data_IF_307464652182
#
_entry.id   IF_307464652182
#
_cell.length_a   1.000
_cell.length_b   1.000
_cell.length_c   1.000
_cell.angle_alpha   90.00
_cell.angle_beta   90.00
_cell.angle_gamma   90.00
#
_symmetry.space_group_name_H-M   'P 1'
#
loop_
_entity.id
_entity.type
_entity.pdbx_description
1 polymer ?
#
# COMPACT_ATOMS: atom_id res chain seq x y z
N UNK A 1 -20.97 -7.15 17.94
CA UNK A 1 -22.06 -5.78 18.22
C UNK A 1 -21.09 -4.93 17.09
N UNK A 2 -20.06 -4.59 17.89
CA UNK A 2 -19.06 -3.30 17.63
C UNK A 2 -18.35 -3.38 16.16
N UNK A 3 -17.84 -4.50 15.61
CA UNK A 3 -17.08 -4.63 14.71
C UNK A 3 -18.54 -4.72 13.50
N UNK A 4 -19.52 -5.45 13.57
CA UNK A 4 -20.16 -4.96 12.64
C UNK A 4 -21.28 -3.29 11.90
N UNK A 5 -21.00 -2.97 13.52
CA UNK A 5 -21.36 -1.23 13.37
C UNK A 5 -19.83 -0.67 12.74
N UNK A 6 -19.23 -0.76 12.70
CA UNK A 6 -17.90 -0.59 12.06
C UNK A 6 -17.50 -0.70 10.50
N UNK A 7 -18.07 -2.06 10.55
CA UNK A 7 -18.02 -2.62 9.08
C UNK A 7 -19.81 -1.24 8.17
N UNK A 8 -20.49 -1.52 9.17
CA UNK A 8 -21.78 -0.68 8.48
C UNK A 8 -21.08 0.91 8.25
N UNK A 9 -20.54 1.32 9.24
CA UNK A 9 -20.24 2.89 8.88
C UNK A 9 -18.93 3.24 8.16
N UNK A 10 -17.95 2.54 7.67
CA UNK A 10 -17.62 2.36 6.49
C UNK A 10 -17.74 2.32 5.37
N UNK A 11 -18.60 1.19 4.96
CA UNK A 11 -19.30 1.35 3.67
C UNK A 11 -20.46 2.66 3.92
N UNK A 12 -21.27 3.15 4.61
CA UNK A 12 -21.65 3.86 4.22
C UNK A 12 -20.64 5.35 4.12
N UNK A 13 -19.73 5.23 4.90
CA UNK A 13 -18.50 6.83 4.57
C UNK A 13 -17.57 6.54 3.58
N UNK A 14 -17.79 5.23 3.19
CA UNK A 14 -17.24 5.01 1.37
C UNK A 14 -18.59 5.24 0.17
N UNK A 15 -19.29 5.04 0.36
CA UNK A 15 -20.35 5.36 -0.45
C UNK A 15 -21.31 7.01 -0.33
N UNK A 16 -20.94 7.93 0.44
CA UNK A 16 -20.79 8.91 0.54
C UNK A 16 -19.48 9.88 0.04
N UNK A 17 -18.72 9.50 0.44
CA UNK A 17 -17.21 9.90 0.05
C UNK A 17 -17.46 10.02 -1.98
N UNK A 18 -18.05 8.58 -2.37
CA UNK A 18 -17.91 8.16 -3.79
C UNK A 18 -19.52 9.36 -4.50
N UNK A 19 -20.10 9.71 -3.53
CA UNK A 19 -21.37 10.43 -3.82
C UNK A 19 -20.83 11.98 -4.21
N UNK A 20 -19.65 12.25 -2.76
CA UNK A 20 -19.74 13.85 -3.39
C UNK A 20 -18.77 13.83 -3.84
N UNK A 21 -17.62 12.75 -4.32
CA UNK A 21 -16.79 12.96 -6.02
C UNK A 21 -17.90 12.99 -7.02
N UNK A 22 -18.94 12.60 -6.85
CA UNK A 22 -19.80 12.80 -8.16
C UNK A 22 -20.44 14.03 -8.05
N UNK A 23 -20.78 14.83 -7.10
CA UNK A 23 -21.40 16.16 -6.99
C UNK A 23 -19.91 17.69 -7.09
N UNK A 24 -18.49 16.58 -7.51
CA UNK A 24 -17.43 18.01 -7.77
C UNK A 24 -17.51 18.18 -8.97
N UNK A 25 -17.72 20.09 -9.07
CA UNK A 25 -17.81 20.66 -10.45
C UNK A 25 -16.77 20.72 -11.54
N UNK A 26 -17.09 20.22 -12.79
CA UNK A 26 -16.22 19.60 -13.73
C UNK A 26 -14.88 20.84 -13.62
N UNK A 27 -15.26 22.20 -13.66
CA UNK A 27 -14.29 23.11 -13.47
C UNK A 27 -12.94 23.20 -12.19
N UNK A 28 -13.49 22.04 -11.21
CA UNK A 28 -12.35 21.84 -9.88
C UNK A 28 -11.24 20.65 -10.60
N UNK A 29 -12.28 19.76 -11.23
CA UNK A 29 -11.48 18.17 -11.72
C UNK A 29 -10.55 18.90 -13.03
N UNK A 30 -10.73 20.16 -13.98
CA UNK A 30 -9.72 20.62 -15.19
C UNK A 30 -8.21 21.45 -14.79
N UNK A 31 -8.25 21.61 -13.11
CA UNK A 31 -7.09 21.82 -12.58
C UNK A 31 -5.68 20.90 -13.11
N UNK A 32 -4.67 21.12 -13.65
CA UNK A 32 -3.68 20.96 -13.75
C UNK A 32 -3.33 19.21 -12.85
N UNK A 33 -2.75 20.11 -11.56
CA UNK A 33 -2.60 19.47 -10.38
C UNK A 33 -3.71 18.59 -9.83
N UNK A 34 -5.02 18.64 -9.66
CA UNK A 34 -5.98 17.80 -9.44
C UNK A 34 -5.91 16.63 -10.51
N UNK A 35 -5.74 16.76 -11.68
CA UNK A 35 -5.25 15.72 -12.81
C UNK A 35 -4.11 14.51 -11.99
N UNK A 36 -3.03 15.10 -12.20
CA UNK A 36 -1.66 14.86 -12.03
C UNK A 36 -1.78 13.93 -10.42
N UNK A 37 -2.79 14.47 -9.41
CA UNK A 37 -2.55 14.04 -8.13
C UNK A 37 -3.62 12.72 -8.07
N UNK A 38 -4.95 12.70 -8.57
CA UNK A 38 -5.60 11.78 -8.92
C UNK A 38 -4.94 10.37 -9.64
N UNK A 39 -3.98 10.57 -10.33
CA UNK A 39 -3.74 10.06 -11.50
C UNK A 39 -2.12 8.89 -10.08
N UNK A 40 -1.79 9.66 -9.38
CA UNK A 40 -0.74 9.31 -8.75
C UNK A 40 -1.73 8.73 -7.19
N UNK A 41 -3.01 8.62 -6.59
CA UNK A 41 -3.39 8.66 -5.54
C UNK A 41 -3.05 7.18 -5.60
N UNK A 42 -3.68 6.06 -6.48
CA UNK A 42 -3.54 5.13 -6.51
C UNK A 42 -2.41 4.58 -6.21
N UNK A 43 -1.23 4.65 -6.60
CA UNK A 43 0.21 3.96 -6.34
C UNK A 43 0.62 4.91 -5.15
N UNK A 44 -0.12 5.95 -4.62
CA UNK A 44 1.01 6.23 -3.99
C UNK A 44 0.18 6.10 -1.83
N UNK A 45 -1.23 5.71 -2.39
CA UNK A 45 -2.11 4.86 -1.52
C UNK A 45 -1.56 3.14 -0.91
N UNK A 46 -1.34 3.04 -2.29
CA UNK A 46 -0.57 0.96 -2.24
C UNK A 46 0.65 1.27 -1.89
N UNK A 47 1.52 1.98 -2.20
CA UNK A 47 3.23 2.42 -1.46
C UNK A 47 2.68 2.75 0.07
N UNK A 48 1.87 3.31 0.86
CA UNK A 48 2.19 3.88 2.06
C UNK A 48 1.45 3.00 2.75
N UNK A 49 0.48 1.64 2.05
CA UNK A 49 -0.16 0.72 2.79
C UNK A 49 0.97 -0.60 3.13
N UNK A 50 1.61 -0.95 1.74
CA UNK A 50 2.45 -2.00 1.75
C UNK A 50 3.95 -1.18 2.59
N UNK A 51 4.12 0.26 3.34
CA UNK A 51 5.30 1.01 4.43
C UNK A 51 4.78 0.34 5.31
N UNK A 52 3.33 0.78 5.58
CA UNK A 52 2.65 0.29 7.03
C UNK A 52 2.57 -1.07 7.13
N UNK A 53 2.58 -1.52 6.01
CA UNK A 53 2.49 -3.23 6.04
C UNK A 53 3.81 -3.89 6.79
N UNK A 54 4.85 -3.46 6.08
CA UNK A 54 6.37 -3.98 5.99
C UNK A 54 6.88 -3.27 7.81
N UNK A 55 6.40 -1.97 7.79
CA UNK A 55 7.21 -1.70 9.26
C UNK A 55 6.40 -1.32 10.44
N UNK A 56 4.95 -1.19 10.42
CA UNK A 56 4.39 -1.92 11.33
C UNK A 56 3.65 -3.02 11.79
N UNK A 57 4.12 -3.33 13.08
CA UNK A 57 3.52 -4.39 13.90
C UNK A 57 2.43 -3.91 14.88
N UNK A 58 0.71 -4.38 14.48
CA UNK A 58 0.07 -4.19 15.07
C UNK A 58 -0.42 -3.55 16.79
N UNK A 59 0.97 -3.35 17.29
CA UNK A 59 0.92 -3.24 18.75
C UNK A 59 1.88 -1.80 18.57
N UNK A 60 2.36 -1.10 17.72
CA UNK A 60 2.87 0.27 18.03
C UNK A 60 4.60 0.24 18.19
N UNK A 61 4.84 -0.95 18.09
CA UNK A 61 6.44 -0.77 18.04
C UNK A 61 7.39 -1.45 16.53
N UNK A 62 7.76 -0.46 16.15
CA UNK A 62 8.62 -0.60 14.41
C UNK A 62 9.68 -1.36 15.01
N UNK A 63 8.49 -2.66 14.14
CA UNK A 63 9.69 -3.50 14.78
C UNK A 63 10.07 -4.37 12.78
N UNK A 64 11.96 -4.32 12.75
CA UNK A 64 12.32 -4.32 11.14
C UNK A 64 11.75 -5.71 11.32
N UNK A 65 10.85 -5.95 10.71
CA UNK A 65 10.43 -7.64 10.17
C UNK A 65 10.98 -8.20 8.99
N UNK A 66 11.03 -9.04 8.69
CA UNK A 66 11.79 -9.85 7.51
C UNK A 66 11.09 -9.17 5.96
N UNK A 67 10.17 -8.57 6.16
CA UNK A 67 9.52 -8.21 5.34
C UNK A 67 10.09 -6.91 4.94
N UNK A 68 11.00 -6.51 5.33
CA UNK A 68 11.62 -5.35 5.18
C UNK A 68 13.08 -5.58 4.02
N UNK A 69 13.28 -6.41 4.52
CA UNK A 69 14.76 -7.40 3.59
C UNK A 69 13.94 -7.79 2.19
N UNK A 70 12.83 -8.22 2.62
CA UNK A 70 11.94 -8.77 1.09
C UNK A 70 11.79 -7.42 0.29
N UNK A 71 11.28 -6.35 0.60
CA UNK A 71 11.00 -5.72 0.10
C UNK A 71 12.09 -5.12 -0.78
N UNK A 72 13.30 -4.84 0.44
CA UNK A 72 14.70 -3.97 -0.03
C UNK A 72 15.30 -4.92 -1.35
N UNK A 73 15.32 -6.19 -1.29
CA UNK A 73 15.57 -7.42 -2.29
C UNK A 73 14.77 -6.98 -4.10
N UNK A 74 13.53 -6.81 -3.29
CA UNK A 74 12.85 -6.86 -4.49
C UNK A 74 12.74 -5.11 -5.36
N UNK A 75 13.46 -4.35 -4.40
CA UNK A 75 13.35 -2.84 -5.00
C UNK A 75 15.03 -2.93 -5.91
N UNK A 76 16.18 -3.70 -5.19
CA UNK A 76 17.46 -3.81 -5.90
C UNK A 76 17.22 -4.70 -7.35
N UNK A 77 16.50 -5.84 -7.08
CA UNK A 77 16.22 -6.51 -8.56
C UNK A 77 15.60 -6.03 -9.51
N UNK A 78 14.48 -5.40 -9.37
CA UNK A 78 13.87 -3.95 -9.63
C UNK A 78 14.82 -2.94 -10.71
N UNK A 79 15.81 -2.42 -9.82
CA UNK A 79 17.14 -1.63 -10.26
C UNK A 79 17.74 -2.25 -11.67
N UNK A 80 17.74 -3.90 -11.00
CA UNK A 80 18.59 -4.65 -12.34
C UNK A 80 17.70 -4.83 -13.57
N UNK A 81 16.62 -4.09 -13.58
CA UNK A 81 15.66 -4.54 -14.83
C UNK A 81 15.33 -6.06 -14.98
N UNK A 82 15.65 -6.61 -13.56
CA UNK A 82 14.94 -8.22 -13.54
C UNK A 82 13.69 -8.37 -13.83
N UNK A 83 13.08 -9.50 -14.99
CA UNK A 83 11.83 -9.89 -15.28
C UNK A 83 10.85 -10.08 -13.98
N UNK A 84 9.32 -9.60 -13.99
CA UNK A 84 8.67 -9.37 -12.79
C UNK A 84 8.68 -10.95 -11.84
N UNK A 85 8.81 -12.35 -12.57
CA UNK A 85 8.73 -13.29 -11.88
C UNK A 85 10.17 -13.51 -10.51
N UNK A 86 11.10 -13.00 -11.30
CA UNK A 86 12.77 -12.87 -10.66
C UNK A 86 12.61 -12.34 -9.53
N UNK A 87 12.34 -10.37 -9.65
CA UNK A 87 11.39 -9.66 -8.80
C UNK A 87 10.90 -10.41 -7.24
N UNK A 88 9.44 -11.11 -7.66
CA UNK A 88 8.86 -11.45 -6.83
C UNK A 88 9.76 -12.86 -5.79
N UNK A 89 10.70 -14.03 -6.78
CA UNK A 89 10.65 -15.23 -6.26
C UNK A 89 12.28 -14.38 -5.86
N UNK A 90 12.81 -13.36 -5.66
CA UNK A 90 14.21 -12.73 -4.35
C UNK A 90 13.71 -12.57 -3.42
N UNK A 91 12.28 -11.35 -3.72
CA UNK A 91 11.69 -11.00 -2.48
C UNK A 91 11.22 -12.23 -1.69
N UNK A 92 10.93 -13.31 -2.19
CA UNK A 92 9.84 -13.98 -1.11
C UNK A 92 11.04 -14.88 -0.78
N UNK A 93 12.21 -15.60 -1.45
CA UNK A 93 13.09 -15.71 -0.66
C UNK A 93 14.30 -15.63 0.22
N UNK A 94 14.57 -14.24 0.10
CA UNK A 94 14.96 -13.22 1.26
C UNK A 94 14.44 -13.05 2.62
N UNK A 95 13.01 -12.85 2.22
CA UNK A 95 12.02 -12.82 3.62
C UNK A 95 12.07 -14.25 3.94
N UNK A 96 11.88 -15.41 3.33
CA UNK A 96 11.78 -16.70 3.76
C UNK A 96 12.78 -16.94 4.86
N UNK A 97 13.96 -16.78 4.06
CA UNK A 97 15.46 -16.87 4.59
C UNK A 97 15.94 -16.45 5.97
N UNK A 98 15.34 -14.95 5.57
CA UNK A 98 15.29 -13.84 7.22
C UNK A 98 14.75 -14.60 7.83
N UNK A 99 13.05 -14.89 8.23
CA UNK A 99 12.71 -16.21 8.98
C UNK A 99 13.03 -16.73 9.35
N UNK A 100 13.31 -17.84 8.71
CA UNK A 100 13.82 -19.01 9.05
C UNK A 100 15.38 -18.93 9.85
N UNK A 101 16.09 -17.67 9.93
CA UNK A 101 16.95 -17.33 10.33
C UNK A 101 17.28 -16.58 11.80
N UNK A 102 16.07 -15.44 11.57
CA UNK A 102 15.58 -15.00 12.55
C UNK A 102 14.42 -15.55 13.49
N UNK A 103 13.63 -16.73 13.43
CA UNK A 103 12.69 -17.05 14.63
C UNK A 103 11.87 -16.31 14.78
#
# INVERSE_FOLDING_TARGET
MSVWIAIGLTAVGCYLVKLLGLLVPAGALERPLVQRLSALLPVALLAALTAQQVFGDGNGALVVDARVAGVAAAGLALVFRAPFLVVIAAAVAVTAGVRALGG
#
